data_IF_979526165867
#
_entry.id   IF_979526165867
#
_cell.length_a   1.000
_cell.length_b   1.000
_cell.length_c   1.000
_cell.angle_alpha   90.00
_cell.angle_beta   90.00
_cell.angle_gamma   90.00
#
_symmetry.space_group_name_H-M   'P 1'
#
loop_
_entity.id
_entity.type
_entity.pdbx_description
1 polymer ?
#
# COMPACT_ATOMS: atom_id res chain seq x y z
N UNK A 1 26.13 -12.34 -7.44
CA UNK A 1 25.54 -13.37 -6.09
C UNK A 1 26.02 -13.98 -5.81
N UNK A 2 26.72 -14.52 -4.49
CA UNK A 2 27.30 -15.64 -3.93
C UNK A 2 26.30 -17.21 -4.06
N UNK A 3 26.53 -18.28 -3.78
CA UNK A 3 25.81 -19.46 -4.28
C UNK A 3 25.28 -19.45 -2.54
N UNK A 4 25.78 -19.14 -1.72
CA UNK A 4 25.37 -18.98 0.12
C UNK A 4 24.67 -18.06 -0.06
N UNK A 5 24.23 -16.69 -0.71
CA UNK A 5 23.68 -16.23 -0.55
C UNK A 5 22.21 -16.37 -0.84
N UNK A 6 21.99 -17.21 -2.56
CA UNK A 6 20.93 -17.12 -2.66
C UNK A 6 20.59 -18.75 -1.71
N UNK A 7 20.94 -19.30 -1.32
CA UNK A 7 20.45 -20.53 -0.10
C UNK A 7 20.00 -19.57 0.84
N UNK A 8 20.83 -18.82 1.78
CA UNK A 8 20.44 -18.40 2.74
C UNK A 8 18.94 -17.56 2.66
N UNK A 9 18.62 -16.42 1.29
CA UNK A 9 17.49 -16.12 0.96
C UNK A 9 16.00 -16.63 0.29
N UNK A 10 16.75 -18.02 0.22
CA UNK A 10 15.41 -19.03 -0.43
C UNK A 10 14.78 -19.78 1.07
N UNK A 11 15.56 -19.75 1.83
CA UNK A 11 14.97 -20.54 3.48
C UNK A 11 14.52 -19.85 3.82
N UNK A 12 14.69 -18.34 4.40
CA UNK A 12 14.39 -17.13 4.60
C UNK A 12 12.65 -17.03 4.15
N UNK A 13 11.91 -17.50 5.44
CA UNK A 13 10.45 -17.19 4.73
C UNK A 13 10.03 -15.62 4.28
N UNK A 14 9.43 -15.63 3.21
CA UNK A 14 9.02 -13.98 2.99
C UNK A 14 8.09 -13.23 2.78
N UNK A 15 7.72 -13.10 4.27
CA UNK A 15 6.73 -12.51 4.34
C UNK A 15 6.53 -12.76 6.04
N UNK A 16 5.96 -11.55 6.73
CA UNK A 16 5.71 -10.82 8.39
C UNK A 16 4.46 -12.10 8.49
N UNK A 17 4.69 -13.13 9.84
CA UNK A 17 3.16 -13.64 9.72
C UNK A 17 2.46 -12.78 10.35
N UNK A 18 1.13 -13.22 9.74
CA UNK A 18 -0.06 -12.52 9.79
C UNK A 18 -0.06 -11.93 11.13
N UNK A 19 -0.67 -10.80 11.03
CA UNK A 19 -0.63 -9.80 12.44
C UNK A 19 -1.80 -9.38 12.82
N UNK A 20 -2.93 -10.16 13.37
CA UNK A 20 -4.21 -10.16 13.78
C UNK A 20 -4.82 -8.85 13.67
N UNK A 21 -4.01 -7.93 14.68
CA UNK A 21 -4.49 -6.56 14.77
C UNK A 21 -4.32 -5.58 14.14
N UNK A 22 -3.13 -5.96 13.11
CA UNK A 22 -3.53 -5.32 11.61
C UNK A 22 -4.07 -5.49 10.41
N UNK A 23 -5.16 -6.24 11.01
CA UNK A 23 -6.52 -6.58 9.63
C UNK A 23 -7.44 -5.28 9.69
N UNK A 24 -7.78 -5.09 10.87
CA UNK A 24 -8.60 -3.80 10.96
C UNK A 24 -7.89 -2.59 10.04
N UNK A 25 -6.77 -2.55 10.36
CA UNK A 25 -5.80 -1.12 9.65
C UNK A 25 -5.71 -1.43 8.03
N UNK A 26 -5.79 -2.65 7.49
CA UNK A 26 -5.68 -3.02 6.60
C UNK A 26 -6.88 -3.09 5.42
N UNK A 27 -7.88 -3.27 6.42
CA UNK A 27 -9.13 -3.17 5.77
C UNK A 27 -9.91 -1.64 5.46
N UNK A 28 -9.03 -1.11 6.56
CA UNK A 28 -9.31 0.29 6.74
C UNK A 28 -8.53 1.01 5.24
N UNK A 29 -7.75 0.75 5.30
CA UNK A 29 -6.50 0.92 3.94
C UNK A 29 -7.30 0.55 2.59
N UNK A 30 -7.85 -0.54 2.44
CA UNK A 30 -8.07 -1.28 1.10
C UNK A 30 -9.63 -0.29 0.86
N UNK A 31 -10.85 -0.12 1.74
CA UNK A 31 -11.82 0.74 1.85
C UNK A 31 -11.03 2.18 1.20
N UNK A 32 -10.28 2.86 2.34
CA UNK A 32 -9.70 4.52 1.65
C UNK A 32 -9.14 4.58 0.32
N UNK A 33 -8.61 3.09 -0.01
CA UNK A 33 -7.65 2.86 -1.68
C UNK A 33 -8.95 3.02 -2.53
N UNK A 34 -9.77 2.24 -2.22
CA UNK A 34 -11.06 2.15 -3.19
C UNK A 34 -11.65 3.66 -3.12
N UNK A 35 -11.91 4.09 -2.12
CA UNK A 35 -12.87 5.47 -2.80
C UNK A 35 -11.56 6.49 -3.73
N UNK A 36 -10.32 6.65 -3.06
CA UNK A 36 -9.50 7.23 -3.53
C UNK A 36 -9.60 7.05 -5.05
N UNK A 37 -9.38 5.53 -5.90
CA UNK A 37 -9.39 5.23 -7.64
C UNK A 37 -10.94 5.92 -7.14
N UNK A 38 -11.92 5.90 -7.50
CA UNK A 38 -12.61 6.05 -7.06
C UNK A 38 -13.22 8.08 -7.67
N UNK A 39 -12.73 8.45 -6.32
CA UNK A 39 -12.59 9.94 -6.47
C UNK A 39 -11.74 10.41 -7.55
N UNK A 40 -10.79 9.86 -7.93
CA UNK A 40 -10.02 10.35 -9.04
C UNK A 40 -10.10 9.63 -10.26
N UNK A 41 -10.83 9.11 -10.99
CA UNK A 41 -11.74 8.45 -11.73
C UNK A 41 -11.62 9.19 -12.86
N UNK A 42 -12.55 10.32 -12.80
CA UNK A 42 -12.28 11.71 -14.03
C UNK A 42 -11.34 12.44 -13.69
N UNK A 43 -10.47 13.04 -12.57
CA UNK A 43 -9.25 13.56 -12.70
C UNK A 43 -8.65 13.64 -14.04
N UNK A 44 -8.42 15.01 -14.31
CA UNK A 44 -7.35 15.61 -15.26
C UNK A 44 -6.10 15.20 -14.67
N UNK A 45 -6.04 15.31 -13.62
CA UNK A 45 -4.59 15.40 -12.94
C UNK A 45 -3.16 14.34 -13.86
N UNK A 46 -2.41 14.48 -13.60
CA UNK A 46 -1.46 13.04 -14.82
C UNK A 46 -0.35 13.30 -14.12
N UNK A 47 0.67 11.66 -14.18
CA UNK A 47 1.93 12.00 -13.42
C UNK A 47 2.24 11.87 -11.78
N UNK A 48 3.05 12.81 -11.52
CA UNK A 48 3.65 13.47 -10.19
C UNK A 48 2.54 13.95 -9.65
N UNK A 49 1.82 14.85 -10.24
CA UNK A 49 0.75 15.45 -9.34
C UNK A 49 -0.22 15.21 -9.57
N UNK A 50 -0.60 13.88 -10.19
CA UNK A 50 -1.96 12.83 -9.84
C UNK A 50 -1.56 12.30 -8.26
N UNK A 51 -0.12 11.40 -8.15
CA UNK A 51 0.39 10.87 -6.94
C UNK A 51 0.13 11.60 -5.89
N UNK A 52 0.57 13.01 -6.06
CA UNK A 52 0.88 13.78 -4.92
C UNK A 52 -0.91 14.07 -4.17
N UNK A 53 -1.77 13.99 -5.18
CA UNK A 53 -2.92 14.64 -4.65
C UNK A 53 -3.87 13.63 -4.18
N UNK A 54 -3.85 12.55 -4.70
CA UNK A 54 -3.76 10.93 -4.25
C UNK A 54 -3.31 10.62 -2.63
N UNK A 55 -1.86 10.73 -2.71
CA UNK A 55 -1.43 10.69 -1.49
C UNK A 55 -2.19 11.44 -0.21
N UNK A 56 -2.04 12.76 -0.53
CA UNK A 56 -2.69 13.82 0.43
C UNK A 56 -4.12 13.53 0.89
N UNK A 57 -5.04 12.65 0.05
CA UNK A 57 -6.42 12.62 -0.27
C UNK A 57 -6.57 11.15 0.70
N UNK A 58 -5.60 10.49 0.31
CA UNK A 58 -5.36 9.14 1.23
C UNK A 58 -5.18 9.40 2.80
N UNK A 59 -4.16 10.37 3.03
CA UNK A 59 -3.23 10.26 4.67
C UNK A 59 -4.25 11.41 4.80
N UNK A 60 -5.57 11.88 4.55
CA UNK A 60 -6.70 12.74 5.01
C UNK A 60 -7.58 11.89 5.66
N UNK A 61 -7.47 11.12 4.56
CA UNK A 61 -9.04 10.10 4.90
C UNK A 61 -8.46 9.25 6.43
N UNK A 62 -6.86 8.43 5.99
CA UNK A 62 -7.10 7.47 7.15
C UNK A 62 -6.61 8.20 8.53
N UNK A 63 -6.38 9.57 8.52
CA UNK A 63 -6.14 9.85 9.81
C UNK A 63 -7.10 9.87 10.95
N UNK A 64 -8.60 9.54 10.23
CA UNK A 64 -9.87 9.59 11.18
C UNK A 64 -9.70 8.00 11.48
#
# INVERSE_FOLDING_TARGET
>A
MSKELKLILKEQPVGRESTPWLDPQRKKFAQVAKECKEAFKDSKLRGADKVRAMNRWMSENLKS
#
